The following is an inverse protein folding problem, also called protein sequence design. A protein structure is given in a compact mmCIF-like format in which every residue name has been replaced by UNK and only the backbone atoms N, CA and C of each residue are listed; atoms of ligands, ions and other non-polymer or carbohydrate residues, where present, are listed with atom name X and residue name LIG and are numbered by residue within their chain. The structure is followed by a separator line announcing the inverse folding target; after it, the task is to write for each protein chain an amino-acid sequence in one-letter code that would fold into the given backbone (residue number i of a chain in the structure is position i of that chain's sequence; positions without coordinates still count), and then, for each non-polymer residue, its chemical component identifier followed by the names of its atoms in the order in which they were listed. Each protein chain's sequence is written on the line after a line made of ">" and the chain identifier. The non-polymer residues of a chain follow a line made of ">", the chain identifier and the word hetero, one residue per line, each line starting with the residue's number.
data_IF_950616589107
#
_entry.id   IF_950616589107
#
_cell.length_a   1.000
_cell.length_b   1.000
_cell.length_c   1.000
_cell.angle_alpha   90.00
_cell.angle_beta   90.00
_cell.angle_gamma   90.00
#
_symmetry.space_group_name_H-M   'P 1'
#
loop_
_entity.id
_entity.type
_entity.pdbx_description
1 polymer ?
#
# COMPACT_ATOMS: atom_id res chain seq x y z
N UNK A 1 2.26 -11.02 -7.49
CA UNK A 1 1.11 -10.40 -7.34
C UNK A 1 0.83 -9.64 -5.86
N UNK A 2 -0.04 -8.91 -5.51
CA UNK A 2 -0.06 -8.16 -4.32
C UNK A 2 0.12 -9.09 -3.21
N UNK A 3 -0.58 -9.82 -3.42
CA UNK A 3 -0.57 -11.27 -2.15
C UNK A 3 0.37 -11.25 -1.85
N UNK A 4 1.81 -12.15 -3.04
CA UNK A 4 2.98 -12.25 -3.00
C UNK A 4 4.08 -11.33 -2.73
N UNK A 5 3.87 -9.96 -2.68
CA UNK A 5 4.27 -9.17 -2.57
C UNK A 5 4.26 -8.84 -1.06
N UNK A 6 3.07 -8.70 -0.63
CA UNK A 6 2.99 -8.43 1.15
C UNK A 6 3.25 -9.36 2.07
N UNK A 7 2.94 -10.82 1.51
CA UNK A 7 3.60 -11.78 2.08
C UNK A 7 4.94 -11.93 2.24
N UNK A 8 5.60 -11.46 1.22
CA UNK A 8 7.75 -11.12 1.06
C UNK A 8 7.25 -9.90 2.25
N UNK A 9 6.93 -9.32 2.55
CA UNK A 9 7.42 -7.94 3.45
C UNK A 9 7.72 -8.38 4.13
N UNK A 10 6.47 -9.84 5.03
CA UNK A 10 6.42 -10.07 6.17
C UNK A 10 7.57 -10.96 6.00
N UNK A 11 8.21 -11.95 5.25
CA UNK A 11 9.09 -13.00 5.72
C UNK A 11 10.56 -12.44 6.04
N UNK A 12 10.55 -11.14 5.20
CA UNK A 12 11.60 -10.21 4.98
C UNK A 12 11.85 -9.11 6.15
N UNK A 13 10.62 -9.06 7.13
CA UNK A 13 11.20 -8.32 8.67
C UNK A 13 10.52 -7.20 7.99
N UNK A 14 10.33 -6.99 6.89
CA UNK A 14 9.83 -4.95 6.24
C UNK A 14 8.74 -4.60 7.16
N UNK A 15 8.48 -3.65 7.67
CA UNK A 15 7.86 -2.86 8.32
C UNK A 15 6.40 -3.11 7.89
N UNK A 16 5.47 -3.43 8.19
CA UNK A 16 4.36 -3.58 7.97
C UNK A 16 3.05 -4.26 9.19
N UNK A 17 1.58 -3.55 8.87
CA UNK A 17 0.93 -4.65 9.60
C UNK A 17 -0.25 -3.87 8.87
N UNK A 18 -2.06 -3.78 10.08
CA UNK A 18 -3.37 -3.48 10.02
C UNK A 18 -3.24 -2.25 9.98
N UNK A 19 -4.62 -1.65 9.05
CA UNK A 19 -4.71 -0.44 8.57
C UNK A 19 -5.10 0.58 9.81
N UNK A 20 -5.45 -0.27 10.83
CA UNK A 20 -5.47 0.42 11.92
C UNK A 20 -3.87 0.68 12.67
N UNK A 21 -3.19 0.84 12.16
CA UNK A 21 -1.58 0.47 12.33
C UNK A 21 -0.41 1.69 11.70
N UNK A 22 -1.19 1.84 10.07
CA UNK A 22 -0.65 2.78 9.40
C UNK A 22 0.06 4.13 9.74
N UNK A 23 1.05 4.15 9.69
CA UNK A 23 1.52 5.74 9.83
C UNK A 23 1.53 6.20 8.42
N UNK A 24 1.52 7.79 8.55
CA UNK A 24 1.10 8.62 7.85
C UNK A 24 2.18 8.82 6.84
N UNK A 25 2.97 7.83 6.30
CA UNK A 25 4.30 7.93 5.46
C UNK A 25 4.36 7.79 4.01
N UNK A 26 4.82 8.72 3.27
CA UNK A 26 4.70 8.57 1.83
C UNK A 26 5.25 7.44 1.18
N UNK A 27 5.07 6.54 0.10
CA UNK A 27 5.32 5.66 -0.27
C UNK A 27 5.61 3.93 0.17
N UNK A 28 4.51 3.88 1.28
CA UNK A 28 3.76 3.00 2.24
C UNK A 28 3.27 1.77 0.47
N UNK A 29 2.94 1.17 0.32
CA UNK A 29 2.46 -0.31 -0.06
C UNK A 29 1.09 -0.38 0.97
N UNK A 30 0.18 -0.52 0.06
CA UNK A 30 -1.43 -0.51 0.75
C UNK A 30 -1.20 -1.74 0.00
N UNK A 31 -2.48 -2.65 0.43
CA UNK A 31 -2.48 -4.30 0.15
C UNK A 31 -4.09 -4.21 0.68
N UNK A 32 -4.69 -5.10 -0.45
CA UNK A 32 -5.97 -6.06 -0.14
C UNK A 32 -6.13 -7.11 -0.91
N UNK A 33 -6.54 -8.66 -0.66
CA UNK A 33 -6.49 -9.72 -1.50
C UNK A 33 -6.65 -8.92 -3.12
N UNK A 34 -5.67 -9.46 -3.61
CA UNK A 34 -5.76 -8.88 -5.25
C UNK A 34 -4.89 -7.87 -5.83
N UNK A 35 -4.70 -6.89 -4.92
CA UNK A 35 -4.87 -5.65 -5.15
C UNK A 35 -3.90 -4.79 -4.68
N UNK A 36 -3.14 -3.75 -4.89
CA UNK A 36 -2.05 -3.01 -4.48
C UNK A 36 -2.13 -1.75 -4.89
N UNK A 37 -1.31 -0.87 -3.70
CA UNK A 37 -1.27 1.04 -4.17
C UNK A 37 -0.85 1.04 -3.70
N UNK A 38 -0.31 2.52 -3.50
CA UNK A 38 0.59 3.45 -3.16
C UNK A 38 0.51 4.26 -2.19
N UNK A 39 0.60 4.71 -1.01
CA UNK A 39 0.27 5.53 0.08
C UNK A 39 0.87 6.94 -0.84
N UNK A 40 0.16 7.66 -1.21
CA UNK A 40 0.99 9.22 -1.07
C UNK A 40 0.50 10.44 -0.34
N UNK A 41 0.34 10.08 0.65
CA UNK A 41 0.34 11.43 2.10
C UNK A 41 -1.23 11.31 2.21
N UNK A 42 -1.75 12.48 3.20
CA UNK A 42 -2.95 13.78 3.09
C UNK A 42 -4.46 12.31 3.22
N UNK A 43 -4.00 10.81 3.28
CA UNK A 43 -5.19 10.13 3.12
C UNK A 43 -5.34 10.00 1.86
N UNK A 44 -4.27 9.51 0.90
CA UNK A 44 -4.75 9.51 -0.59
C UNK A 44 -3.70 8.11 -1.12
N UNK A 45 -4.53 7.65 -1.98
CA UNK A 45 -3.17 6.35 -2.40
C UNK A 45 -3.00 6.33 -4.14
N UNK A 46 -2.57 6.04 -4.80
CA UNK A 46 -2.71 5.18 -6.42
C UNK A 46 -2.85 4.25 -6.18
N UNK A 47 -3.53 3.86 -6.78
CA UNK A 47 -4.12 2.04 -7.41
C UNK A 47 -4.15 2.63 -9.14
N UNK A 48 -3.88 1.12 -9.57
CA UNK A 48 -4.04 0.93 -10.81
C UNK A 48 -5.42 0.42 -11.05
N UNK A 49 -6.63 0.61 -11.82
CA UNK A 49 -7.93 0.04 -11.57
C UNK A 49 -8.02 -0.12 -12.59
N UNK A 50 -7.07 -1.12 -13.66
CA UNK A 50 -6.95 -1.63 -15.27
C UNK A 50 -7.13 -0.98 -16.51
N UNK A 51 -7.45 -1.39 -17.08
CA UNK A 51 -7.11 -0.69 -18.52
C UNK A 51 -7.74 0.33 -18.99
N UNK A 52 -9.30 0.20 -18.23
CA UNK A 52 -10.36 1.37 -18.67
C UNK A 52 -9.95 2.47 -17.81
N UNK A 53 -9.50 2.26 -16.67
CA UNK A 53 -9.29 3.25 -15.91
C UNK A 53 -8.22 4.16 -15.51
N UNK A 54 -7.02 3.09 -16.20
CA UNK A 54 -5.80 3.49 -15.94
C UNK A 54 -5.43 3.32 -14.05
N UNK A 55 -4.14 4.83 -14.26
CA UNK A 55 -3.58 4.94 -12.93
C UNK A 55 -4.64 5.62 -12.22
N UNK A 56 -5.21 6.19 -10.92
CA UNK A 56 -5.90 6.98 -10.35
C UNK A 56 -5.93 6.92 -8.85
N UNK A 57 -6.02 8.23 -8.38
CA UNK A 57 -5.56 8.61 -7.01
C UNK A 57 -6.90 8.62 -6.05
N UNK A 58 -7.04 8.09 -4.81
CA UNK A 58 -8.00 7.53 -4.00
C UNK A 58 -7.86 7.98 -3.13
N UNK A 59 -9.11 7.98 -1.93
CA UNK A 59 -9.14 7.94 -0.73
C UNK A 59 -8.94 6.61 0.10
N UNK A 60 -7.56 6.87 0.82
CA UNK A 60 -7.55 5.20 1.76
C UNK A 60 -9.14 4.76 1.89
N UNK A 61 -9.61 5.83 2.62
CA UNK A 61 -10.99 5.98 3.76
C UNK A 61 -11.87 5.21 2.79
N UNK A 62 -12.47 3.83 2.92
CA UNK A 62 -13.43 3.59 2.04
C UNK A 62 -13.36 2.67 0.74
N UNK A 63 -12.06 2.09 0.60
CA UNK A 63 -11.18 1.55 -0.48
C UNK A 63 -11.10 0.08 0.48
N UNK A 64 -11.54 -0.26 1.52
CA UNK A 64 -11.00 -1.61 1.55
C UNK A 64 -10.19 -2.77 1.85
N UNK A 65 -9.00 -1.01 2.53
CA UNK A 65 -7.11 -1.76 2.24
C UNK A 65 -6.76 -2.91 3.22
N UNK A 66 -6.82 -3.64 3.64
CA UNK A 66 -6.58 -4.55 4.45
C UNK A 66 -4.78 -4.45 5.13
N UNK A 67 -4.10 -4.33 4.35
CA UNK A 67 -2.60 -4.09 5.51
C UNK A 67 -1.87 -3.34 4.26
N UNK A 68 -0.65 -2.09 5.10
CA UNK A 68 0.36 -1.67 5.08
C UNK A 68 1.60 -2.41 4.96
N UNK A 69 2.52 -1.91 4.43
CA UNK A 69 4.05 -2.15 4.43
C UNK A 69 5.20 -1.02 3.72
N UNK A 70 6.26 -1.06 4.43
CA UNK A 70 7.30 -0.39 3.53
C UNK A 70 7.70 -1.26 2.59
N UNK A 71 8.07 -0.85 1.49
CA UNK A 71 8.47 -1.81 -0.03
C UNK A 71 9.62 -1.53 0.00
N UNK A 72 10.38 -3.08 -0.31
CA UNK A 72 11.84 -2.94 0.26
C UNK A 72 12.72 -2.39 -0.56
N UNK A 73 13.32 -1.71 -0.40
CA UNK A 73 14.65 -0.85 -1.21
C UNK A 73 14.29 0.56 -1.64
N UNK A 74 12.89 0.88 -0.78
CA UNK A 74 12.97 2.40 -1.07
C UNK A 74 13.06 2.83 0.72
N UNK A 75 14.01 3.99 0.08
CA UNK A 75 14.53 4.38 1.40
C UNK A 75 13.80 5.77 1.67
N UNK A 76 13.21 5.54 3.40
CA UNK A 76 12.02 6.29 3.96
C UNK A 76 12.85 7.52 4.82
N UNK A 77 11.93 8.82 4.51
CA UNK A 77 12.85 9.59 5.62
C UNK A 77 11.69 10.17 6.97
N UNK A 78 11.00 9.18 7.59
CA UNK A 78 10.44 8.83 8.73
C UNK A 78 11.10 8.91 9.73
#
# INVERSE_FOLDING_TARGET
>A
TADQMYAAAKENGTEYGGMDTMPDIVGLGLWKQGHWGVYVGNGYAIEAMGTQYGVVRTKVEGRGWQGWCKIPYIQYDD
#
